data_IF_445155382260
#
_entry.id   IF_445155382260
#
_cell.length_a   1.000
_cell.length_b   1.000
_cell.length_c   1.000
_cell.angle_alpha   90.00
_cell.angle_beta   90.00
_cell.angle_gamma   90.00
#
_symmetry.space_group_name_H-M   'P 1'
#
loop_
_entity.id
_entity.type
_entity.pdbx_description
1 polymer ?
#
# COMPACT_ATOMS: atom_id res chain seq x y z
N UNK A 1 -134.53 -21.90 71.19
CA UNK A 1 -133.56 -21.16 70.80
C UNK A 1 -132.11 -22.22 70.23
N UNK A 2 -132.21 -22.83 69.26
CA UNK A 2 -131.32 -23.64 67.88
C UNK A 2 -131.36 -23.45 66.81
N UNK A 3 -131.12 -22.10 66.69
CA UNK A 3 -131.25 -22.09 65.00
C UNK A 3 -130.01 -21.03 64.84
N UNK A 4 -129.22 -20.66 65.40
CA UNK A 4 -128.00 -19.77 65.19
C UNK A 4 -126.36 -20.63 65.29
N UNK A 5 -126.46 -21.59 66.50
CA UNK A 5 -125.43 -22.95 66.23
C UNK A 5 -125.10 -23.55 65.26
N UNK A 6 -125.98 -23.75 64.31
CA UNK A 6 -126.03 -24.51 63.25
C UNK A 6 -125.34 -23.61 61.82
N UNK A 7 -125.43 -22.20 62.14
CA UNK A 7 -125.13 -21.52 61.17
C UNK A 7 -123.75 -20.90 60.94
N UNK A 8 -123.08 -20.84 61.77
CA UNK A 8 -122.00 -20.27 62.51
C UNK A 8 -120.68 -21.63 61.97
N UNK A 9 -121.42 -22.90 62.46
CA UNK A 9 -120.59 -24.59 62.17
C UNK A 9 -120.53 -24.56 60.76
N UNK A 10 -121.53 -24.22 59.91
CA UNK A 10 -121.16 -24.53 58.79
C UNK A 10 -120.71 -23.63 57.91
N UNK A 11 -120.50 -22.01 58.65
CA UNK A 11 -119.63 -21.16 57.64
C UNK A 11 -117.89 -21.17 58.28
N UNK A 12 -117.90 -21.60 59.15
CA UNK A 12 -116.61 -22.28 60.04
C UNK A 12 -116.22 -23.60 59.16
N UNK A 13 -116.73 -24.10 59.27
CA UNK A 13 -116.61 -25.75 58.22
C UNK A 13 -116.16 -25.06 56.62
N UNK A 14 -116.79 -24.27 55.96
CA UNK A 14 -116.82 -23.50 54.64
C UNK A 14 -115.62 -22.71 54.51
N UNK A 15 -114.81 -21.82 55.52
CA UNK A 15 -113.80 -21.44 55.70
C UNK A 15 -112.66 -22.52 56.02
N UNK A 16 -112.76 -23.77 56.74
CA UNK A 16 -111.92 -24.32 56.91
C UNK A 16 -111.14 -25.32 55.62
N UNK A 17 -112.53 -25.71 54.69
CA UNK A 17 -112.26 -26.42 53.72
C UNK A 17 -111.14 -25.29 52.70
N UNK A 18 -112.16 -23.86 52.60
CA UNK A 18 -111.01 -22.72 51.55
C UNK A 18 -109.72 -22.89 52.25
N UNK A 19 -109.63 -22.46 53.52
CA UNK A 19 -108.22 -22.38 54.12
C UNK A 19 -107.47 -23.44 53.80
N UNK A 20 -108.34 -24.99 54.00
CA UNK A 20 -107.52 -26.32 53.47
C UNK A 20 -107.09 -26.57 52.06
N UNK A 21 -108.06 -26.32 51.21
CA UNK A 21 -107.79 -25.67 49.61
C UNK A 21 -106.43 -24.97 49.41
N UNK A 22 -106.63 -23.93 49.62
CA UNK A 22 -105.37 -22.75 49.70
C UNK A 22 -104.03 -23.33 50.22
N UNK A 23 -103.95 -23.83 51.25
CA UNK A 23 -102.77 -24.72 52.06
C UNK A 23 -102.19 -25.82 50.83
N UNK A 24 -102.94 -26.86 50.38
CA UNK A 24 -102.76 -27.73 49.86
C UNK A 24 -102.06 -27.03 48.39
N UNK A 25 -102.61 -25.83 47.43
CA UNK A 25 -102.46 -24.88 46.69
C UNK A 25 -100.90 -24.67 47.40
N UNK A 26 -100.34 -24.10 47.98
CA UNK A 26 -98.87 -23.05 48.61
C UNK A 26 -98.40 -24.52 48.81
N UNK A 27 -98.64 -25.52 49.28
CA UNK A 27 -97.40 -26.78 49.61
C UNK A 27 -97.25 -27.31 48.09
N UNK A 28 -98.64 -27.15 47.25
CA UNK A 28 -97.59 -28.10 45.49
C UNK A 28 -96.83 -26.61 45.23
N UNK A 29 -97.20 -25.60 45.20
CA UNK A 29 -95.94 -24.47 44.60
C UNK A 29 -95.00 -24.27 45.11
N UNK A 30 -94.63 -24.42 46.36
CA UNK A 30 -93.37 -25.03 47.55
C UNK A 30 -92.72 -26.26 47.21
N UNK A 31 -93.21 -27.24 46.47
CA UNK A 31 -92.36 -28.10 45.76
C UNK A 31 -92.13 -28.42 44.35
N UNK A 32 -92.82 -27.51 43.94
CA UNK A 32 -92.55 -26.73 42.32
C UNK A 32 -91.46 -26.37 42.54
N UNK A 33 -91.13 -25.19 43.22
CA UNK A 33 -90.12 -24.34 43.47
C UNK A 33 -88.82 -24.92 43.95
N UNK A 34 -89.31 -25.86 44.56
CA UNK A 34 -87.53 -26.49 45.03
C UNK A 34 -87.14 -27.68 44.45
N UNK A 35 -87.65 -28.09 43.06
CA UNK A 35 -87.02 -28.66 41.90
C UNK A 35 -87.08 -28.00 41.17
N UNK A 36 -87.02 -26.78 40.73
CA UNK A 36 -86.39 -25.62 40.16
C UNK A 36 -84.93 -24.88 40.61
N UNK A 37 -84.90 -24.69 41.76
CA UNK A 37 -83.61 -24.50 42.71
C UNK A 37 -82.53 -26.13 43.05
N UNK A 38 -82.64 -26.65 42.92
CA UNK A 38 -82.10 -27.59 42.74
C UNK A 38 -81.52 -28.09 41.08
N UNK A 39 -82.35 -27.44 40.54
CA UNK A 39 -82.19 -27.63 38.41
C UNK A 39 -81.30 -26.34 38.35
N UNK A 40 -81.68 -25.59 39.33
CA UNK A 40 -80.91 -23.91 38.76
C UNK A 40 -78.93 -24.53 39.21
N UNK A 41 -78.61 -24.99 40.32
CA UNK A 41 -77.82 -25.22 40.88
C UNK A 41 -77.17 -26.54 40.48
N UNK A 42 -77.34 -27.44 39.44
CA UNK A 42 -76.88 -28.30 38.68
C UNK A 42 -76.69 -27.56 37.41
N UNK A 43 -77.96 -26.82 36.99
CA UNK A 43 -76.81 -25.71 35.52
C UNK A 43 -76.43 -24.96 35.62
N UNK A 44 -75.49 -24.04 37.11
CA UNK A 44 -75.04 -23.77 37.51
C UNK A 44 -73.27 -24.13 37.53
N UNK A 45 -73.27 -25.52 38.27
CA UNK A 45 -72.47 -26.09 37.99
C UNK A 45 -71.78 -26.40 36.62
N UNK A 46 -72.92 -26.88 35.86
CA UNK A 46 -72.71 -27.14 34.58
C UNK A 46 -71.92 -25.86 33.63
N UNK A 47 -72.58 -24.72 33.95
CA UNK A 47 -72.42 -23.70 33.47
C UNK A 47 -70.92 -23.45 33.74
N UNK A 48 -70.23 -23.27 34.76
CA UNK A 48 -69.04 -23.40 35.29
C UNK A 48 -68.23 -24.02 35.02
N UNK A 49 -68.39 -25.63 34.62
CA UNK A 49 -67.74 -26.74 34.06
C UNK A 49 -67.69 -26.22 33.21
N UNK A 50 -68.03 -26.20 32.10
CA UNK A 50 -68.48 -25.41 30.90
C UNK A 50 -67.90 -24.39 30.29
N UNK A 51 -67.93 -23.32 31.20
CA UNK A 51 -66.90 -22.16 31.36
C UNK A 51 -65.74 -22.25 31.02
N UNK A 52 -65.11 -23.30 32.12
CA UNK A 52 -63.68 -23.63 32.55
C UNK A 52 -63.02 -24.50 30.90
N UNK A 53 -63.99 -25.35 30.75
CA UNK A 53 -63.73 -26.38 29.56
C UNK A 53 -63.67 -25.23 28.21
N UNK A 54 -64.02 -23.99 27.99
CA UNK A 54 -64.27 -23.22 27.19
C UNK A 54 -62.98 -22.51 27.05
N UNK A 55 -62.59 -22.09 28.61
CA UNK A 55 -61.33 -21.33 29.08
C UNK A 55 -60.17 -21.77 28.55
N UNK A 56 -60.16 -23.24 28.96
CA UNK A 56 -59.04 -24.35 28.32
C UNK A 56 -58.86 -24.31 27.07
N UNK A 57 -60.24 -24.85 26.21
CA UNK A 57 -59.99 -24.92 24.67
C UNK A 57 -59.74 -23.60 24.43
N UNK A 58 -60.06 -22.39 24.37
CA UNK A 58 -59.19 -21.13 24.13
C UNK A 58 -57.95 -21.17 23.94
N UNK A 59 -57.59 -21.65 25.69
CA UNK A 59 -56.04 -21.24 25.77
C UNK A 59 -54.75 -22.14 24.72
N UNK A 60 -55.31 -23.21 24.83
CA UNK A 60 -54.65 -24.52 23.71
C UNK A 60 -55.06 -23.96 22.45
N UNK A 61 -55.91 -23.68 21.81
CA UNK A 61 -56.16 -22.98 20.87
C UNK A 61 -55.22 -21.65 20.23
N UNK A 62 -55.00 -20.70 21.21
CA UNK A 62 -53.75 -19.84 21.35
C UNK A 62 -52.64 -20.63 21.21
N UNK A 63 -52.41 -21.41 21.96
CA UNK A 63 -50.88 -22.14 21.72
C UNK A 63 -51.10 -22.59 20.33
N UNK A 64 -51.87 -23.34 19.91
CA UNK A 64 -51.48 -23.99 19.03
C UNK A 64 -51.38 -23.42 17.63
N UNK A 65 -52.44 -22.16 17.82
CA UNK A 65 -51.61 -20.87 16.74
C UNK A 65 -50.56 -20.36 16.78
N UNK A 66 -49.89 -20.22 17.85
CA UNK A 66 -48.46 -19.86 17.87
C UNK A 66 -47.73 -21.00 17.37
N UNK A 67 -48.18 -22.08 17.73
CA UNK A 67 -46.97 -22.88 17.16
C UNK A 67 -47.01 -22.79 15.47
N UNK A 68 -48.40 -23.04 15.26
CA UNK A 68 -48.53 -22.53 13.45
C UNK A 68 -47.65 -21.61 13.17
N UNK A 69 -48.18 -21.00 13.69
CA UNK A 69 -47.28 -18.88 13.12
C UNK A 69 -45.81 -19.22 13.17
N UNK A 70 -45.29 -20.36 14.10
CA UNK A 70 -43.68 -20.23 14.32
C UNK A 70 -43.16 -21.10 13.05
N UNK A 71 -44.41 -22.11 12.99
CA UNK A 71 -43.74 -23.43 11.98
C UNK A 71 -43.58 -22.61 10.25
N UNK A 72 -44.67 -21.70 9.98
CA UNK A 72 -44.71 -20.96 9.09
C UNK A 72 -43.54 -19.81 8.80
N UNK A 73 -43.29 -19.11 9.87
CA UNK A 73 -42.45 -18.67 9.87
C UNK A 73 -40.82 -19.22 9.37
N UNK A 74 -40.60 -20.69 10.03
CA UNK A 74 -39.51 -21.38 10.18
C UNK A 74 -39.59 -21.56 8.81
N UNK A 75 -40.75 -21.96 8.04
CA UNK A 75 -40.80 -22.88 6.54
C UNK A 75 -40.60 -21.65 5.37
N UNK A 76 -40.78 -20.28 6.29
CA UNK A 76 -40.45 -19.42 4.50
C UNK A 76 -39.14 -18.93 5.32
N UNK A 77 -38.27 -18.84 6.61
CA UNK A 77 -36.87 -18.47 6.36
C UNK A 77 -35.75 -20.32 5.77
N UNK A 78 -36.40 -21.18 6.03
CA UNK A 78 -35.75 -22.07 5.41
C UNK A 78 -35.97 -21.80 3.80
N UNK A 79 -36.85 -21.12 3.14
CA UNK A 79 -36.65 -20.98 1.38
C UNK A 79 -36.05 -20.01 1.49
N UNK A 80 -36.24 -19.03 2.10
CA UNK A 80 -34.98 -17.95 1.83
C UNK A 80 -33.69 -18.04 1.93
N UNK A 81 -33.31 -18.87 3.00
CA UNK A 81 -31.55 -19.49 2.90
C UNK A 81 -31.64 -20.71 1.82
N UNK A 82 -32.45 -21.13 1.51
CA UNK A 82 -32.41 -22.02 0.37
C UNK A 82 -31.90 -20.95 -1.14
N UNK A 83 -32.54 -20.11 -1.47
CA UNK A 83 -32.81 -18.95 -2.47
C UNK A 83 -31.08 -18.53 -2.18
N UNK A 84 -30.79 -17.91 -1.17
CA UNK A 84 -29.49 -17.86 -0.40
C UNK A 84 -28.45 -18.78 -1.03
N UNK A 85 -28.31 -19.88 -0.63
CA UNK A 85 -27.61 -21.00 -0.95
C UNK A 85 -27.36 -21.00 -2.36
N UNK A 86 -28.78 -21.15 -3.21
CA UNK A 86 -28.74 -21.40 -4.39
C UNK A 86 -27.70 -19.73 -4.97
N UNK A 87 -27.68 -18.89 -4.91
CA UNK A 87 -27.65 -17.50 -5.33
C UNK A 87 -25.77 -17.70 -4.82
N UNK A 88 -25.17 -17.99 -3.91
CA UNK A 88 -24.01 -18.34 -3.40
C UNK A 88 -23.38 -19.04 -4.30
N UNK A 89 -23.47 -20.63 -4.60
CA UNK A 89 -23.26 -21.41 -5.36
C UNK A 89 -23.21 -20.85 -6.94
N UNK A 90 -24.18 -20.21 -7.40
CA UNK A 90 -23.66 -19.57 -8.73
C UNK A 90 -22.89 -18.69 -8.62
N UNK A 91 -22.75 -18.27 -7.57
CA UNK A 91 -21.53 -16.79 -7.55
C UNK A 91 -20.35 -17.46 -7.63
N UNK A 92 -20.19 -18.65 -6.81
CA UNK A 92 -18.77 -19.35 -6.97
C UNK A 92 -18.73 -19.92 -7.93
N UNK A 93 -19.34 -20.53 -9.40
CA UNK A 93 -19.18 -21.00 -10.22
C UNK A 93 -18.84 -19.85 -10.85
N UNK A 94 -19.72 -18.77 -11.20
CA UNK A 94 -18.57 -17.35 -12.32
C UNK A 94 -17.44 -17.46 -11.51
N UNK A 95 -17.19 -17.26 -10.20
CA UNK A 95 -15.66 -17.12 -9.20
C UNK A 95 -14.27 -17.81 -10.06
N UNK A 96 -15.08 -19.27 -9.92
CA UNK A 96 -14.48 -20.33 -10.54
C UNK A 96 -13.58 -20.25 -11.77
N UNK A 97 -15.02 -19.92 -13.06
CA UNK A 97 -14.49 -19.77 -14.09
C UNK A 97 -13.81 -18.18 -14.22
N UNK A 98 -13.97 -17.80 -14.17
CA UNK A 98 -12.91 -16.63 -13.78
C UNK A 98 -11.03 -16.64 -13.26
N UNK A 99 -11.31 -17.42 -12.41
CA UNK A 99 -9.97 -17.75 -11.98
C UNK A 99 -9.40 -18.99 -13.02
N UNK A 100 -10.08 -19.78 -13.47
CA UNK A 100 -9.41 -20.90 -14.70
C UNK A 100 -9.11 -20.05 -16.11
N UNK A 101 -9.76 -18.82 -16.12
CA UNK A 101 -9.60 -17.92 -17.79
C UNK A 101 -8.23 -16.67 -17.14
N UNK A 102 -8.25 -16.68 -16.01
CA UNK A 102 -6.95 -15.81 -16.08
C UNK A 102 -5.80 -16.80 -15.29
N UNK A 103 -6.02 -18.05 -14.22
CA UNK A 103 -4.69 -18.89 -14.95
C UNK A 103 -4.72 -19.28 -16.43
N UNK A 104 -5.07 -19.51 -16.94
CA UNK A 104 -4.92 -19.83 -18.91
C UNK A 104 -4.22 -18.75 -19.36
N UNK A 105 -4.08 -17.18 -19.05
CA UNK A 105 -3.92 -16.35 -19.68
C UNK A 105 -2.55 -15.78 -18.93
N UNK A 106 -2.19 -16.23 -17.30
CA UNK A 106 -0.91 -16.31 -17.34
C UNK A 106 -0.49 -16.84 -17.62
N UNK A 107 -0.26 -18.52 -17.81
CA UNK A 107 0.26 -19.24 -18.33
C UNK A 107 0.80 -18.43 -20.17
N UNK A 108 -0.17 -17.86 -21.12
CA UNK A 108 0.19 -17.23 -22.02
C UNK A 108 1.44 -16.29 -21.21
N UNK A 109 1.13 -15.79 -20.76
CA UNK A 109 1.93 -14.23 -20.75
C UNK A 109 3.25 -15.13 -20.27
N UNK A 110 3.37 -16.24 -19.31
CA UNK A 110 4.66 -16.32 -18.99
C UNK A 110 5.36 -17.09 -20.46
N UNK A 111 4.95 -18.00 -21.19
CA UNK A 111 5.04 -18.10 -22.76
C UNK A 111 5.55 -17.36 -23.65
N UNK A 112 4.79 -16.24 -23.38
CA UNK A 112 5.23 -15.12 -23.72
C UNK A 112 6.63 -14.17 -23.46
N UNK A 113 6.87 -14.26 -21.79
CA UNK A 113 7.95 -13.59 -21.75
C UNK A 113 9.35 -14.54 -21.54
N UNK A 114 9.12 -16.00 -21.64
CA UNK A 114 10.25 -16.43 -22.04
C UNK A 114 10.46 -16.59 -23.22
N UNK A 115 9.58 -16.50 -24.34
CA UNK A 115 10.11 -15.85 -26.04
C UNK A 115 10.85 -14.95 -26.21
N UNK A 116 10.40 -13.80 -25.54
CA UNK A 116 10.48 -12.35 -25.36
C UNK A 116 12.22 -12.62 -25.06
N UNK A 117 12.53 -13.65 -23.98
CA UNK A 117 14.23 -13.34 -23.08
C UNK A 117 14.94 -14.40 -24.30
N UNK A 118 14.54 -15.48 -24.99
CA UNK A 118 14.79 -15.63 -25.68
C UNK A 118 15.69 -14.69 -26.84
N UNK A 119 14.25 -14.13 -27.51
CA UNK A 119 14.95 -13.04 -28.56
C UNK A 119 15.74 -12.36 -28.34
N UNK A 120 15.48 -11.57 -26.90
CA UNK A 120 16.63 -10.30 -26.77
C UNK A 120 18.25 -11.48 -26.66
N UNK A 121 18.09 -12.57 -25.64
CA UNK A 121 19.29 -12.87 -26.13
C UNK A 121 19.97 -13.13 -27.18
N UNK A 122 19.44 -14.05 -28.13
CA UNK A 122 19.86 -13.73 -29.48
C UNK A 122 20.28 -12.29 -29.99
N UNK A 123 19.46 -11.23 -30.00
CA UNK A 123 19.33 -9.96 -29.97
C UNK A 123 20.74 -9.33 -29.79
N UNK A 124 20.93 -9.68 -28.01
CA UNK A 124 22.26 -9.44 -28.31
C UNK A 124 23.68 -9.84 -28.53
N UNK A 125 23.45 -11.44 -28.52
CA UNK A 125 24.24 -11.98 -29.16
C UNK A 125 25.14 -11.36 -30.67
N UNK A 126 24.09 -11.21 -31.41
CA UNK A 126 24.20 -10.85 -32.58
C UNK A 126 24.36 -9.50 -33.07
N UNK A 127 24.12 -8.52 -31.77
CA UNK A 127 24.67 -6.75 -31.71
C UNK A 127 26.24 -7.13 -30.96
N UNK A 128 26.38 -8.15 -30.37
CA UNK A 128 27.86 -8.23 -29.75
C UNK A 128 28.80 -8.65 -30.68
N UNK A 129 28.21 -9.18 -31.58
CA UNK A 129 28.77 -10.12 -33.01
C UNK A 129 29.50 -8.86 -33.78
N UNK A 130 28.17 -8.25 -34.14
CA UNK A 130 28.23 -6.78 -35.25
C UNK A 130 29.25 -6.00 -34.34
N UNK A 131 29.40 -5.64 -33.51
CA UNK A 131 30.18 -4.35 -32.68
C UNK A 131 32.12 -5.07 -32.39
N UNK A 132 32.06 -6.50 -32.60
CA UNK A 132 33.00 -6.55 -32.93
C UNK A 132 33.80 -7.11 -33.80
N UNK A 133 32.55 -7.06 -34.93
CA UNK A 133 33.11 -6.88 -36.31
C UNK A 133 33.55 -5.51 -36.97
N UNK A 134 32.70 -4.50 -36.35
CA UNK A 134 32.91 -2.88 -36.36
C UNK A 134 34.43 -2.70 -35.57
N UNK A 135 34.34 -3.29 -34.25
CA UNK A 135 36.03 -2.62 -34.25
C UNK A 135 36.78 -3.55 -34.61
N UNK A 136 36.92 -4.59 -35.30
CA UNK A 136 38.36 -5.20 -36.12
C UNK A 136 38.50 -4.39 -37.39
N UNK A 137 37.33 -3.46 -37.58
CA UNK A 137 37.20 -2.80 -38.99
C UNK A 137 38.15 -1.38 -38.30
N UNK A 138 38.62 -0.89 -37.42
CA UNK A 138 38.99 0.52 -37.26
C UNK A 138 40.36 -0.46 -37.24
N UNK A 139 41.64 1.23 -37.89
CA UNK A 139 42.90 0.83 -38.16
C UNK A 139 43.35 0.90 -36.49
N UNK A 140 44.17 -0.30 -36.32
CA UNK A 140 45.13 -0.26 -34.84
C UNK A 140 46.22 0.37 -35.02
N UNK A 141 46.99 1.27 -34.50
CA UNK A 141 47.93 1.99 -34.19
C UNK A 141 49.05 1.37 -33.47
N UNK A 142 50.31 1.07 -33.90
CA UNK A 142 50.84 0.21 -33.23
C UNK A 142 51.67 0.69 -31.73
N UNK A 143 51.17 -0.04 -30.63
CA UNK A 143 51.13 0.41 -29.61
C UNK A 143 50.01 0.60 -28.55
N UNK A 144 48.30 0.83 -29.11
CA UNK A 144 47.13 0.69 -28.30
C UNK A 144 46.93 -0.17 -27.94
N UNK A 145 46.03 -0.73 -26.83
CA UNK A 145 45.30 -1.57 -26.21
C UNK A 145 44.33 -1.61 -27.48
N UNK A 146 43.84 -3.28 -27.66
CA UNK A 146 42.62 -3.46 -28.84
C UNK A 146 41.17 -2.91 -27.98
N UNK A 147 40.80 -2.75 -26.70
CA UNK A 147 39.71 -2.91 -26.43
C UNK A 147 39.96 -1.23 -25.83
N UNK A 148 41.09 -0.77 -24.81
CA UNK A 148 40.91 0.61 -24.17
C UNK A 148 42.01 1.87 -24.73
N UNK A 149 42.10 1.82 -26.20
CA UNK A 149 42.84 2.36 -26.99
C UNK A 149 44.70 2.83 -26.03
N UNK A 150 44.78 4.05 -27.02
CA UNK A 150 45.58 4.70 -25.98
C UNK A 150 46.05 4.67 -24.68
N UNK A 151 47.48 4.33 -23.77
CA UNK A 151 47.70 4.54 -23.00
C UNK A 151 48.48 5.83 -22.51
N UNK A 152 47.54 7.08 -21.44
CA UNK A 152 47.55 8.16 -21.22
C UNK A 152 48.61 8.50 -20.07
N UNK A 153 48.28 7.76 -19.39
CA UNK A 153 48.94 7.40 -18.05
C UNK A 153 49.21 6.44 -16.57
N UNK A 154 50.37 5.88 -16.63
CA UNK A 154 49.59 4.50 -15.31
C UNK A 154 50.15 5.34 -13.70
N UNK A 155 49.42 5.32 -13.26
CA UNK A 155 49.58 5.51 -11.81
C UNK A 155 49.46 4.25 -10.81
N UNK A 156 50.49 3.59 -11.29
CA UNK A 156 51.05 2.37 -10.34
C UNK A 156 49.73 1.96 -9.94
N UNK A 157 49.01 2.32 -9.45
CA UNK A 157 47.48 1.35 -8.79
C UNK A 157 46.06 1.63 -10.18
N UNK A 158 46.46 2.46 -11.07
CA UNK A 158 45.59 2.37 -12.06
C UNK A 158 46.02 3.14 -13.22
N UNK A 159 45.33 2.41 -14.52
CA UNK A 159 45.75 2.94 -15.50
C UNK A 159 44.81 3.73 -16.27
N UNK A 160 45.00 5.18 -16.89
CA UNK A 160 44.47 5.64 -17.84
C UNK A 160 44.60 5.66 -19.18
N UNK A 161 43.35 5.67 -19.93
CA UNK A 161 43.60 5.33 -20.88
C UNK A 161 42.43 6.18 -21.85
N UNK A 162 42.47 6.51 -23.37
CA UNK A 162 41.61 6.99 -24.01
C UNK A 162 40.93 6.24 -25.20
N UNK A 163 40.20 5.90 -25.26
CA UNK A 163 39.26 4.68 -26.06
C UNK A 163 38.11 5.28 -26.42
N UNK A 164 37.56 5.16 -27.92
CA UNK A 164 36.92 5.07 -29.02
C UNK A 164 35.10 4.38 -27.70
N UNK A 165 34.49 4.94 -27.38
CA UNK A 165 33.15 4.76 -26.60
C UNK A 165 32.41 3.29 -26.93
N UNK A 166 32.42 3.07 -28.30
CA UNK A 166 31.75 2.09 -29.31
C UNK A 166 32.76 0.40 -28.84
N UNK A 167 33.86 0.93 -29.01
CA UNK A 167 34.62 -0.08 -28.88
C UNK A 167 35.17 -0.74 -27.47
N UNK A 168 34.73 0.52 -26.57
CA UNK A 168 34.63 -0.13 -25.61
C UNK A 168 33.62 -0.89 -24.88
N UNK A 169 32.64 -0.20 -25.51
CA UNK A 169 31.39 -1.35 -25.12
C UNK A 169 31.40 -2.51 -25.90
N UNK A 170 31.73 -2.57 -27.13
CA UNK A 170 31.67 -3.70 -27.81
C UNK A 170 32.23 -5.21 -27.05
N UNK A 171 33.53 -4.57 -26.15
CA UNK A 171 34.70 -5.07 -26.03
C UNK A 171 34.55 -5.67 -24.19
N UNK A 172 34.24 -5.13 -23.71
CA UNK A 172 33.63 -5.02 -21.94
C UNK A 172 32.69 -5.58 -21.73
N UNK A 173 32.00 -6.05 -20.80
CA UNK A 173 30.93 -6.75 -19.90
C UNK A 173 30.58 -5.14 -19.00
N UNK A 174 29.22 -5.11 -19.32
CA UNK A 174 28.78 -4.46 -17.55
C UNK A 174 28.95 -5.15 -16.47
N UNK A 175 29.32 -4.44 -15.41
CA UNK A 175 29.72 -5.51 -14.34
C UNK A 175 27.78 -5.86 -13.81
N UNK A 176 27.71 -6.85 -13.19
CA UNK A 176 26.30 -7.71 -13.24
C UNK A 176 25.63 -7.04 -12.32
N UNK A 177 26.29 -6.57 -11.06
CA UNK A 177 25.87 -5.78 -10.30
C UNK A 177 25.75 -4.56 -9.83
N UNK A 178 25.83 -3.79 -11.14
CA UNK A 178 25.57 -2.37 -11.39
C UNK A 178 24.12 -2.24 -11.59
N UNK A 179 23.42 -0.74 -11.56
CA UNK A 179 22.32 -0.14 -11.38
C UNK A 179 22.05 -0.32 -12.87
N UNK A 180 20.42 -1.16 -12.86
CA UNK A 180 20.35 -0.65 -14.49
C UNK A 180 20.67 0.59 -15.48
N UNK A 181 21.14 -0.18 -16.61
CA UNK A 181 21.00 0.41 -17.56
C UNK A 181 19.50 1.00 -18.09
N UNK A 182 19.55 2.61 -17.96
CA UNK A 182 18.19 3.12 -18.07
C UNK A 182 18.33 4.17 -19.65
N UNK A 183 17.85 3.98 -20.86
CA UNK A 183 17.95 4.43 -22.02
C UNK A 183 17.70 5.94 -22.06
N UNK A 184 16.61 6.07 -21.38
CA UNK A 184 16.28 7.51 -20.94
C UNK A 184 16.97 8.52 -20.18
N UNK A 185 17.72 7.63 -19.39
CA UNK A 185 18.89 8.57 -18.96
C UNK A 185 19.94 8.72 -19.78
N UNK A 186 20.67 7.89 -20.77
CA UNK A 186 21.03 7.96 -21.55
C UNK A 186 21.29 9.10 -22.32
N UNK A 187 20.20 8.94 -23.19
CA UNK A 187 19.33 10.07 -23.61
C UNK A 187 19.14 11.73 -23.20
N UNK A 188 19.26 11.54 -21.86
CA UNK A 188 19.26 12.81 -21.54
C UNK A 188 20.61 13.39 -21.37
N UNK A 189 21.25 12.71 -20.70
CA UNK A 189 22.76 13.15 -21.09
C UNK A 189 23.43 13.23 -22.02
N UNK A 190 22.91 12.81 -23.08
CA UNK A 190 23.68 13.21 -24.49
C UNK A 190 22.75 14.21 -25.04
N UNK A 191 21.59 14.53 -24.78
CA UNK A 191 20.98 15.59 -24.92
C UNK A 191 21.16 16.74 -23.88
N UNK A 192 21.60 16.88 -23.23
CA UNK A 192 22.06 18.00 -21.99
C UNK A 192 23.70 18.21 -22.69
N UNK A 193 24.42 17.11 -23.07
CA UNK A 193 26.00 17.02 -23.73
C UNK A 193 25.52 17.81 -24.91
N UNK A 194 24.97 17.67 -26.29
CA UNK A 194 24.32 18.56 -27.18
C UNK A 194 24.42 20.05 -26.68
N UNK A 195 23.87 20.35 -25.59
CA UNK A 195 23.76 22.17 -25.44
C UNK A 195 24.90 22.16 -24.44
N UNK A 196 25.80 21.27 -24.17
CA UNK A 196 26.83 22.22 -23.11
C UNK A 196 28.35 22.39 -24.39
N UNK A 197 28.62 23.52 -23.44
CA UNK A 197 29.45 24.23 -24.09
C UNK A 197 31.16 23.64 -23.96
N UNK A 198 31.36 22.95 -23.21
CA UNK A 198 32.07 22.24 -22.70
C UNK A 198 32.69 21.28 -23.56
N UNK A 199 34.16 20.87 -24.13
CA UNK A 199 34.37 20.23 -25.05
C UNK A 199 35.02 19.02 -23.83
N UNK A 200 34.26 17.44 -25.11
CA UNK A 200 34.95 16.07 -24.30
C UNK A 200 33.95 15.79 -23.36
N UNK A 201 33.62 14.49 -23.13
CA UNK A 201 32.83 13.93 -22.19
C UNK A 201 33.11 13.74 -21.06
N UNK A 202 32.77 14.40 -19.57
CA UNK A 202 32.67 15.06 -18.35
C UNK A 202 32.79 13.61 -17.66
N UNK A 203 34.09 13.57 -16.81
CA UNK A 203 34.45 12.37 -16.22
C UNK A 203 34.43 11.35 -16.87
N UNK A 204 35.45 10.25 -15.92
CA UNK A 204 35.88 8.67 -16.35
C UNK A 204 35.11 7.68 -16.42
N UNK A 205 35.40 6.76 -17.34
CA UNK A 205 34.47 5.57 -17.79
C UNK A 205 35.57 4.88 -16.28
N UNK A 206 34.93 4.28 -14.92
CA UNK A 206 35.38 3.03 -14.31
C UNK A 206 36.02 2.00 -15.11
N UNK A 207 36.31 1.09 -15.46
CA UNK A 207 36.69 -0.66 -15.46
C UNK A 207 37.95 -1.03 -14.70
N UNK A 208 37.33 -2.23 -14.47
CA UNK A 208 38.57 -2.65 -13.37
C UNK A 208 38.64 -4.57 -14.79
N UNK A 209 40.10 -5.06 -14.95
CA UNK A 209 40.75 -6.28 -14.83
C UNK A 209 40.27 -7.28 -13.96
N UNK A 210 39.49 -8.10 -14.08
CA UNK A 210 39.40 -9.13 -12.66
C UNK A 210 40.39 -10.56 -12.88
N UNK A 211 41.13 -10.73 -12.31
CA UNK A 211 41.80 -11.52 -12.11
C UNK A 211 41.21 -13.04 -11.85
N UNK A 212 41.56 -13.56 -13.06
CA UNK A 212 40.39 -15.41 -13.36
C UNK A 212 40.39 -15.77 -11.63
N UNK A 213 39.09 -15.40 -11.37
CA UNK A 213 38.76 -16.72 -10.39
C UNK A 213 37.08 -16.84 -10.91
N UNK A 214 37.01 -17.85 -11.90
CA UNK A 214 36.22 -19.05 -11.63
C UNK A 214 36.14 -19.62 -13.34
N UNK A 215 35.70 -20.55 -13.69
CA UNK A 215 36.50 -21.57 -14.69
C UNK A 215 35.72 -21.38 -15.59
N UNK A 216 35.41 -20.35 -16.41
CA UNK A 216 34.53 -19.72 -17.67
C UNK A 216 35.49 -18.48 -18.69
N UNK A 217 36.37 -17.99 -18.37
CA UNK A 217 37.34 -17.53 -19.08
C UNK A 217 38.34 -17.62 -19.79
N UNK A 218 37.81 -17.70 -21.11
CA UNK A 218 39.49 -17.93 -22.51
C UNK A 218 40.22 -17.17 -22.40
N UNK A 219 41.23 -17.84 -23.20
CA UNK A 219 42.51 -17.60 -22.85
C UNK A 219 43.26 -16.56 -22.94
N UNK A 220 42.54 -15.29 -23.53
CA UNK A 220 43.08 -14.09 -23.63
C UNK A 220 42.53 -13.04 -22.07
N UNK A 221 43.63 -13.08 -21.49
CA UNK A 221 43.79 -12.06 -20.66
C UNK A 221 42.28 -11.52 -19.40
N UNK A 222 42.71 -11.16 -18.34
CA UNK A 222 41.53 -10.72 -17.00
C UNK A 222 40.14 -10.14 -17.51
N UNK A 223 38.92 -10.66 -17.35
CA UNK A 223 38.09 -10.23 -18.02
C UNK A 223 37.34 -8.72 -17.24
N UNK A 224 37.46 -7.78 -18.02
CA UNK A 224 37.09 -6.26 -18.19
C UNK A 224 36.52 -6.05 -17.86
N UNK A 225 35.47 -5.63 -17.13
CA UNK A 225 34.15 -5.33 -16.68
C UNK A 225 34.17 -3.69 -16.79
N UNK A 226 33.35 -3.02 -16.96
CA UNK A 226 32.42 -1.55 -16.78
C UNK A 226 31.93 -1.49 -15.30
N UNK A 227 32.44 -0.56 -14.67
CA UNK A 227 31.94 -0.41 -12.99
C UNK A 227 31.44 0.71 -12.80
N UNK A 228 31.86 1.79 -13.45
CA UNK A 228 30.72 3.57 -13.32
C UNK A 228 30.94 4.06 -14.77
N UNK A 229 29.98 4.69 -15.26
CA UNK A 229 29.76 5.58 -16.65
C UNK A 229 29.14 4.81 -17.78
N UNK A 230 28.19 3.81 -17.83
CA UNK A 230 27.68 2.77 -18.53
C UNK A 230 26.58 4.19 -19.48
N UNK A 231 25.31 4.81 -18.27
CA UNK A 231 25.04 5.77 -19.30
C UNK A 231 25.72 6.78 -19.70
N UNK A 232 26.78 7.51 -19.66
CA UNK A 232 27.20 7.98 -20.70
C UNK A 232 28.30 6.84 -21.38
N UNK A 233 28.18 5.91 -21.51
CA UNK A 233 28.97 5.03 -23.38
C UNK A 233 27.19 5.08 -23.66
N UNK A 234 26.39 5.00 -23.19
CA UNK A 234 24.77 5.13 -23.38
C UNK A 234 24.28 6.23 -24.18
N UNK A 235 25.06 6.99 -23.65
CA UNK A 235 24.81 8.63 -24.27
C UNK A 235 26.16 8.74 -25.34
N UNK A 236 26.80 7.91 -25.74
CA UNK A 236 27.95 7.97 -26.50
C UNK A 236 27.29 7.34 -28.16
N UNK A 237 26.85 6.06 -27.39
CA UNK A 237 26.52 4.90 -28.45
C UNK A 237 24.74 5.59 -29.10
N UNK A 238 24.33 6.37 -28.40
CA UNK A 238 22.72 7.58 -29.01
C UNK A 238 23.37 8.49 -29.83
N UNK A 239 24.13 9.45 -29.66
CA UNK A 239 24.62 10.36 -30.67
C UNK A 239 25.12 9.71 -31.59
N UNK A 240 25.91 8.86 -31.67
CA UNK A 240 26.68 8.24 -32.16
C UNK A 240 25.30 7.82 -34.00
N UNK A 241 24.33 7.26 -33.21
CA UNK A 241 23.56 6.23 -33.78
C UNK A 241 22.90 7.75 -34.60
N UNK A 242 22.28 8.59 -34.39
CA UNK A 242 21.70 9.99 -34.65
C UNK A 242 22.91 10.59 -35.76
N UNK A 243 23.95 10.48 -35.52
CA UNK A 243 25.17 10.76 -36.56
C UNK A 243 25.31 12.24 -35.73
N UNK A 244 25.38 12.61 -34.74
CA UNK A 244 25.56 13.77 -34.02
C UNK A 244 26.84 13.91 -32.94
N UNK A 245 27.36 13.02 -32.61
CA UNK A 245 28.64 12.62 -32.26
C UNK A 245 29.26 13.54 -32.87
N UNK A 246 29.99 14.47 -32.54
CA UNK A 246 31.39 15.45 -32.76
C UNK A 246 32.65 14.84 -32.32
N UNK A 247 33.48 15.54 -33.28
CA UNK A 247 35.30 14.80 -33.16
C UNK A 247 35.55 15.10 -31.96
N UNK A 248 35.09 15.90 -31.20
CA UNK A 248 35.78 16.02 -29.73
C UNK A 248 34.95 15.07 -28.85
N UNK A 249 33.89 14.55 -29.21
CA UNK A 249 33.62 13.58 -28.21
C UNK A 249 33.38 11.89 -28.78
N UNK A 250 34.45 11.86 -29.80
CA UNK A 250 34.89 10.51 -30.23
C UNK A 250 35.36 9.33 -29.46
N UNK A 251 36.08 10.20 -28.07
CA UNK A 251 37.16 9.92 -27.06
C UNK A 251 36.36 10.07 -25.48
N UNK A 252 36.78 8.85 -24.84
CA UNK A 252 36.41 9.00 -23.78
C UNK A 252 37.41 8.78 -22.69
N UNK A 253 37.84 9.14 -21.46
CA UNK A 253 38.81 8.53 -20.67
C UNK A 253 37.84 7.81 -19.93
N UNK A 254 38.99 6.58 -20.05
CA UNK A 254 38.90 5.41 -19.04
C UNK A 254 39.86 5.10 -18.14
N UNK A 255 39.51 5.15 -16.83
CA UNK A 255 40.31 4.47 -15.62
C UNK A 255 40.14 3.51 -15.43
N UNK A 256 41.35 2.63 -15.38
CA UNK A 256 41.35 1.05 -15.39
C UNK A 256 42.10 0.57 -14.20
N UNK A 257 41.32 -0.19 -13.06
CA UNK A 257 41.92 -0.46 -12.35
C UNK A 257 42.55 -2.23 -12.65
N UNK A 258 43.80 -2.33 -12.78
CA UNK A 258 44.46 -3.82 -13.45
C UNK A 258 44.00 -5.02 -12.16
N UNK A 259 44.30 -6.14 -12.68
CA UNK A 259 44.38 -7.31 -11.95
C UNK A 259 43.72 -7.37 -10.03
N UNK A 260 42.37 -6.88 -10.64
CA UNK A 260 41.66 -7.33 -9.10
C UNK A 260 40.80 -8.23 -9.28
N UNK A 261 40.85 -8.84 -7.48
CA UNK A 261 40.08 -9.83 -7.11
C UNK A 261 38.19 -9.21 -7.56
N UNK A 262 37.30 -10.27 -7.63
CA UNK A 262 35.71 -9.72 -7.55
C UNK A 262 35.64 -9.19 -6.21
N UNK A 263 35.97 -9.36 -5.41
CA UNK A 263 35.83 -8.99 -3.64
C UNK A 263 36.12 -7.22 -3.95
N UNK A 264 37.53 -6.59 -4.54
CA UNK A 264 37.96 -5.63 -4.36
C UNK A 264 37.10 -4.92 -5.07
N UNK A 265 36.71 -5.49 -6.62
CA UNK A 265 35.77 -5.09 -7.25
C UNK A 265 34.21 -4.56 -6.42
N UNK A 266 33.71 -5.05 -5.71
CA UNK A 266 32.76 -5.09 -5.08
C UNK A 266 33.11 -3.93 -3.92
N UNK A 267 34.36 -4.47 -3.99
CA UNK A 267 34.63 -2.57 -2.33
C UNK A 267 34.67 -1.22 -3.47
N UNK A 268 35.32 -1.45 -4.40
CA UNK A 268 35.23 -0.15 -5.13
C UNK A 268 33.96 0.31 -5.90
N UNK A 269 33.45 -0.79 -6.29
CA UNK A 269 31.90 -0.32 -6.63
C UNK A 269 31.35 0.45 -6.14
N UNK A 270 31.74 -0.39 -4.55
CA UNK A 270 30.57 0.34 -3.21
C UNK A 270 31.02 1.89 -3.26
N UNK A 271 32.74 2.09 -2.57
CA UNK A 271 33.03 3.14 -3.34
C UNK A 271 32.85 4.18 -3.26
N UNK A 272 32.38 3.94 -5.20
CA UNK A 272 32.08 4.94 -6.20
C UNK A 272 30.59 5.11 -5.47
N UNK A 273 29.64 4.38 -5.45
CA UNK A 273 28.28 4.17 -5.39
C UNK A 273 27.76 5.35 -3.62
N UNK A 274 29.10 5.21 -2.63
CA UNK A 274 29.05 6.01 -1.81
C UNK A 274 29.60 7.54 -1.97
N UNK A 275 29.91 7.99 -2.85
CA UNK A 275 29.98 9.03 -3.49
C UNK A 275 28.70 9.71 -3.71
N UNK A 276 28.16 10.34 -2.87
CA UNK A 276 26.94 11.14 -3.39
C UNK A 276 27.10 12.30 -4.70
N UNK A 277 25.72 12.17 -4.85
CA UNK A 277 25.59 13.46 -5.96
C UNK A 277 26.01 14.61 -5.08
N UNK A 278 26.21 15.53 -6.01
CA UNK A 278 26.33 16.83 -5.33
C UNK A 278 24.80 17.49 -5.21
N UNK A 279 24.26 18.06 -4.23
CA UNK A 279 23.01 18.47 -4.23
C UNK A 279 22.31 19.88 -4.80
N UNK A 280 21.30 19.59 -5.45
CA UNK A 280 21.14 21.08 -6.47
C UNK A 280 21.18 22.36 -5.33
N UNK A 281 21.43 22.55 -4.28
CA UNK A 281 21.38 23.76 -3.32
C UNK A 281 22.87 23.95 -3.39
N UNK A 282 24.04 22.84 -3.36
CA UNK A 282 25.01 22.79 -3.59
C UNK A 282 26.02 23.08 -5.16
N UNK A 283 24.90 23.71 -5.94
CA UNK A 283 25.40 23.30 -7.77
C UNK A 283 25.69 25.36 -7.73
N UNK A 284 27.18 25.34 -8.21
CA UNK A 284 27.85 26.90 -8.84
C UNK A 284 26.72 27.40 -9.29
N UNK A 285 25.68 27.03 -10.83
CA UNK A 285 25.09 27.71 -11.17
C UNK A 285 23.69 26.53 -11.39
N UNK A 286 22.63 27.64 -11.11
CA UNK A 286 21.63 27.12 -10.84
C UNK A 286 21.07 26.06 -9.37
N UNK A 287 22.34 26.32 -8.48
CA UNK A 287 21.55 26.32 -6.97
C UNK A 287 21.69 27.48 -6.27
N UNK A 288 21.76 27.10 -4.94
CA UNK A 288 21.28 28.85 -3.94
C UNK A 288 22.29 29.20 -4.17
N UNK A 289 21.69 30.86 -3.94
CA UNK A 289 22.91 31.77 -3.94
C UNK A 289 23.51 31.86 -2.51
N UNK A 290 24.60 32.36 -2.41
CA UNK A 290 25.63 32.00 -1.39
C UNK A 290 24.96 32.58 0.36
N UNK A 291 24.17 33.45 0.18
CA UNK A 291 23.27 33.85 1.42
C UNK A 291 22.22 33.04 1.74
N UNK A 292 21.27 32.53 0.55
CA UNK A 292 20.46 31.24 0.78
C UNK A 292 20.96 30.00 1.46
N UNK A 293 22.04 29.76 1.06
CA UNK A 293 22.66 28.61 1.39
C UNK A 293 23.17 28.72 2.73
N UNK A 294 23.77 29.60 3.13
CA UNK A 294 24.35 30.12 4.40
C UNK A 294 23.08 30.29 5.36
N UNK A 295 22.21 30.79 5.32
CA UNK A 295 20.39 30.52 5.69
C UNK A 295 20.46 29.45 5.75
N UNK A 296 20.20 28.42 4.79
CA UNK A 296 19.64 26.94 5.18
C UNK A 296 20.28 26.50 5.59
N UNK A 297 21.79 26.63 5.79
CA UNK A 297 22.64 25.29 6.69
C UNK A 297 22.71 25.88 7.47
N UNK A 298 23.19 27.07 7.82
CA UNK A 298 22.87 27.53 9.42
C UNK A 298 21.65 26.89 10.00
N UNK A 299 20.20 27.31 9.58
CA UNK A 299 18.65 26.93 10.50
C UNK A 299 19.00 25.53 10.07
N UNK A 300 19.94 24.30 9.18
CA UNK A 300 19.21 23.10 9.70
C UNK A 300 20.71 22.59 10.56
N UNK A 301 21.55 23.16 10.35
CA UNK A 301 22.52 22.73 11.45
C UNK A 301 22.02 23.09 13.24
N UNK A 302 21.34 24.41 13.35
CA UNK A 302 20.65 24.78 14.74
C UNK A 302 19.45 23.65 14.81
N UNK A 303 18.94 23.25 13.77
CA UNK A 303 17.76 22.28 14.05
C UNK A 303 18.13 20.70 14.15
N UNK A 304 19.59 20.53 13.79
CA UNK A 304 19.96 19.33 14.24
C UNK A 304 20.81 19.14 16.05
N UNK A 305 21.60 20.77 16.01
CA UNK A 305 21.83 20.74 17.62
C UNK A 305 21.10 20.58 18.02
N UNK A 306 20.31 21.13 17.95
CA UNK A 306 18.45 21.37 18.89
C UNK A 306 18.21 19.23 19.21
N UNK A 307 18.29 19.09 18.34
CA UNK A 307 17.73 17.32 18.41
C UNK A 307 18.34 16.25 17.61
N UNK A 308 19.43 16.00 18.40
CA UNK A 308 20.75 15.57 17.75
C UNK A 308 20.35 13.82 17.66
N UNK A 309 18.97 13.58 18.60
CA UNK A 309 18.60 12.26 18.56
C UNK A 309 17.89 11.47 17.42
N UNK A 310 17.49 13.14 16.63
CA UNK A 310 16.46 12.67 15.12
C UNK A 310 17.25 12.91 14.34
N UNK A 311 18.75 13.12 14.09
CA UNK A 311 19.03 13.45 12.93
C UNK A 311 20.35 12.24 12.84
N UNK A 312 20.26 12.09 10.77
CA UNK A 312 20.79 10.64 10.56
C UNK A 312 21.88 11.06 10.02
N UNK A 313 23.18 10.84 9.74
CA UNK A 313 24.04 10.97 8.85
C UNK A 313 23.36 10.30 7.24
N UNK A 314 22.71 8.90 7.47
CA UNK A 314 22.24 8.55 6.13
C UNK A 314 21.91 9.46 5.27
N UNK A 315 21.48 9.11 4.28
CA UNK A 315 20.49 9.78 3.10
C UNK A 315 19.18 9.28 2.99
N UNK A 316 19.40 7.59 3.35
CA UNK A 316 18.28 6.90 3.60
C UNK A 316 17.89 6.40 5.01
N UNK A 317 17.94 7.69 5.93
CA UNK A 317 17.57 7.38 6.87
C UNK A 317 16.13 7.15 7.18
N UNK A 318 15.56 6.32 8.15
CA UNK A 318 14.60 5.88 8.44
C UNK A 318 13.28 6.64 9.25
N UNK A 319 12.04 6.97 9.13
CA UNK A 319 11.37 7.91 10.14
C UNK A 319 11.88 7.34 11.11
N UNK A 320 11.39 8.27 12.42
CA UNK A 320 11.13 9.42 12.09
C UNK A 320 12.50 10.45 12.17
N UNK A 321 13.76 9.85 11.30
CA UNK A 321 14.85 10.83 11.41
C UNK A 321 15.09 11.66 10.29
N UNK A 322 15.71 12.69 9.99
CA UNK A 322 16.26 13.63 9.06
C UNK A 322 17.49 13.64 8.53
N UNK A 323 17.98 13.63 7.66
CA UNK A 323 19.41 13.65 7.19
C UNK A 323 19.56 15.33 6.75
N UNK A 324 20.71 15.97 6.95
CA UNK A 324 20.44 17.42 7.33
C UNK A 324 21.14 18.22 5.50
N UNK A 325 21.65 17.37 5.08
CA UNK A 325 21.87 17.64 3.47
C UNK A 325 20.71 17.28 2.94
N UNK A 326 19.97 16.57 2.97
CA UNK A 326 18.69 15.90 2.62
C UNK A 326 17.79 17.18 3.51
N UNK A 327 17.92 17.38 4.33
CA UNK A 327 17.01 18.51 4.73
C UNK A 327 16.99 20.26 3.69
N UNK A 328 18.46 20.53 4.25
CA UNK A 328 18.75 21.62 3.03
C UNK A 328 18.29 21.76 1.88
N UNK A 329 18.60 20.60 0.62
CA UNK A 329 18.26 20.62 -0.19
C UNK A 329 16.48 20.80 -0.65
N UNK A 330 15.72 20.15 -0.26
CA UNK A 330 14.11 19.73 0.43
C UNK A 330 13.79 21.31 0.43
N UNK A 331 14.52 22.07 1.55
CA UNK A 331 14.28 23.38 1.98
C UNK A 331 14.03 24.39 0.36
N UNK A 332 15.65 23.77 -0.29
CA UNK A 332 16.25 24.84 -1.09
C UNK A 332 15.08 24.27 -2.64
N UNK A 333 14.56 23.12 -2.59
CA UNK A 333 13.89 22.75 -4.00
C UNK A 333 12.45 23.37 -3.52
N UNK A 334 12.08 23.32 -2.30
CA UNK A 334 10.38 23.87 -2.16
C UNK A 334 10.48 25.44 -2.46
N UNK A 335 11.64 25.82 -2.79
CA UNK A 335 11.69 27.37 -2.57
C UNK A 335 11.20 28.29 -1.32
N UNK A 336 11.75 27.69 0.19
CA UNK A 336 11.02 28.26 1.26
C UNK A 336 11.31 29.42 1.65
N UNK A 337 12.42 29.93 1.41
CA UNK A 337 12.91 31.48 1.64
C UNK A 337 12.29 32.49 0.83
N UNK A 338 12.16 32.39 -0.65
CA UNK A 338 11.66 33.21 -1.45
C UNK A 338 10.14 33.22 -1.24
N UNK A 339 9.31 32.18 -0.90
CA UNK A 339 7.61 32.04 -1.03
C UNK A 339 7.38 32.57 0.67
N UNK A 340 8.08 32.10 1.36
CA UNK A 340 7.79 32.95 2.59
C UNK A 340 8.83 34.04 2.72
N UNK A 341 9.55 34.66 2.12
CA UNK A 341 10.02 35.88 2.37
C UNK A 341 10.93 35.97 3.74
N UNK A 342 11.73 34.59 3.87
CA UNK A 342 12.69 34.31 5.20
C UNK A 342 14.06 34.74 4.96
N UNK A 343 14.46 35.64 5.49
CA UNK A 343 15.85 36.56 5.60
C UNK A 343 16.68 36.49 5.81
N UNK A 344 16.87 35.47 7.18
CA UNK A 344 17.90 35.11 8.08
C UNK A 344 17.18 33.68 8.43
N UNK A 345 18.23 33.05 9.03
CA UNK A 345 18.80 31.87 9.89
C UNK A 345 17.39 31.45 11.02
N UNK A 346 17.15 32.96 12.07
CA UNK A 346 16.40 32.45 12.73
C UNK A 346 15.14 32.62 12.25
N UNK A 347 14.58 33.44 11.14
CA UNK A 347 13.05 33.39 10.27
C UNK A 347 12.74 32.06 10.40
N UNK A 348 14.21 31.54 9.61
CA UNK A 348 13.72 30.24 8.65
C UNK A 348 13.62 28.87 10.19
N UNK A 349 14.48 28.78 11.03
CA UNK A 349 14.20 28.01 12.04
C UNK A 349 12.82 27.94 12.56
N UNK A 350 12.50 29.33 12.98
CA UNK A 350 11.17 29.89 13.57
C UNK A 350 10.47 29.31 12.70
N UNK A 351 9.93 29.13 11.89
CA UNK A 351 9.31 28.86 10.29
C UNK A 351 9.46 26.99 10.57
N UNK A 352 10.27 26.19 10.67
CA UNK A 352 10.08 25.30 10.64
C UNK A 352 10.21 24.67 11.89
N UNK A 353 10.08 24.77 13.40
CA UNK A 353 9.36 25.03 14.16
C UNK A 353 8.02 24.89 14.38
N UNK A 354 7.34 26.05 13.58
CA UNK A 354 6.38 26.21 13.31
C UNK A 354 5.27 25.05 12.91
N UNK A 355 5.89 24.68 11.72
CA UNK A 355 5.67 23.49 10.57
C UNK A 355 5.63 22.22 12.12
N UNK A 356 7.01 21.88 12.39
CA UNK A 356 6.65 20.68 13.55
C UNK A 356 5.98 20.76 14.47
N UNK A 357 5.25 22.02 15.18
CA UNK A 357 4.13 21.84 15.88
C UNK A 357 2.72 21.69 15.32
N UNK A 358 2.51 22.47 14.16
CA UNK A 358 1.43 21.85 13.26
C UNK A 358 1.32 20.26 13.14
N UNK A 359 2.27 19.60 12.61
CA UNK A 359 2.47 18.08 12.52
C UNK A 359 2.26 17.09 13.60
N UNK A 360 3.06 18.11 15.06
CA UNK A 360 2.44 17.32 16.38
C UNK A 360 0.86 17.08 16.55
N UNK A 361 0.54 17.96 16.13
CA UNK A 361 -1.35 17.63 16.35
C UNK A 361 -2.55 16.66 15.89
N UNK A 362 -1.40 16.16 14.57
CA UNK A 362 -2.12 15.08 13.86
C UNK A 362 -2.14 13.66 14.78
N UNK A 363 -3.02 13.39 14.95
CA UNK A 363 -3.67 11.65 15.61
C UNK A 363 -2.48 10.60 15.19
N UNK A 364 -2.13 9.61 16.34
CA UNK A 364 -1.29 8.84 15.78
C UNK A 364 -1.62 7.71 14.93
N UNK A 365 -3.06 7.52 14.72
CA UNK A 365 -3.78 6.32 13.64
C UNK A 365 -3.55 7.34 12.28
N UNK A 366 -3.28 8.66 11.97
CA UNK A 366 -2.70 9.31 10.65
C UNK A 366 -1.57 8.87 10.14
N UNK A 367 -0.68 8.49 11.67
CA UNK A 367 0.80 8.71 11.25
C UNK A 367 0.77 6.93 11.08
N UNK A 368 0.50 6.23 11.71
CA UNK A 368 -0.07 4.59 12.00
C UNK A 368 0.02 4.38 10.16
N UNK A 369 -0.69 5.17 9.68
CA UNK A 369 -0.83 4.72 8.31
C UNK A 369 0.21 4.64 7.22
N UNK A 370 1.54 5.26 7.89
CA UNK A 370 2.88 5.64 6.59
C UNK A 370 4.17 5.31 7.85
N UNK A 371 4.04 5.21 9.06
CA UNK A 371 5.08 4.65 9.79
C UNK A 371 4.66 3.68 11.44
N UNK A 372 5.81 2.78 11.39
CA UNK A 372 5.43 2.29 12.89
C UNK A 372 5.04 2.37 14.12
N UNK A 373 4.29 1.58 15.01
CA UNK A 373 4.23 2.30 16.08
C UNK A 373 5.44 2.97 16.97
N UNK A 374 6.44 2.12 16.91
CA UNK A 374 7.80 2.82 17.29
C UNK A 374 8.44 3.84 16.81
N UNK A 375 8.46 4.46 15.87
CA UNK A 375 8.41 5.19 14.48
C UNK A 375 8.24 6.91 15.40
N UNK A 376 6.62 6.44 15.55
CA UNK A 376 5.21 7.54 15.91
C UNK A 376 6.02 7.32 17.60
N UNK A 377 6.44 6.70 18.41
CA UNK A 377 6.72 6.68 19.55
C UNK A 377 8.30 7.56 19.80
N UNK A 378 8.49 7.26 19.22
CA UNK A 378 10.19 7.91 18.92
C UNK A 378 9.77 9.14 18.61
N UNK A 379 8.99 9.69 17.42
CA UNK A 379 8.47 11.39 17.10
C UNK A 379 8.00 11.99 18.34
N UNK A 380 7.01 10.99 18.75
CA UNK A 380 6.11 11.64 20.28
C UNK A 380 7.39 12.38 21.04
N UNK A 381 8.13 10.97 21.31
CA UNK A 381 9.23 11.21 22.79
C UNK A 381 9.99 12.33 22.52
N UNK A 382 10.81 12.77 21.67
CA UNK A 382 11.49 14.00 20.99
C UNK A 382 10.36 15.12 20.56
N UNK A 383 9.40 14.63 20.47
CA UNK A 383 8.57 15.85 19.60
C UNK A 383 9.07 16.61 18.62
N UNK A 384 9.39 15.51 17.76
CA UNK A 384 10.25 15.98 16.30
C UNK A 384 9.28 14.94 15.23
N UNK A 385 8.37 15.82 14.73
CA UNK A 385 7.57 15.39 13.31
C UNK A 385 8.18 15.48 12.03
N UNK A 386 9.14 16.30 11.58
CA UNK A 386 9.64 17.02 10.82
C UNK A 386 9.93 15.52 9.53
N UNK A 387 10.34 14.47 10.49
CA UNK A 387 11.28 13.51 9.21
C UNK A 387 9.97 12.60 9.47
N UNK A 388 8.79 12.75 9.93
CA UNK A 388 7.67 11.67 9.37
C UNK A 388 6.89 11.87 8.01
N UNK A 389 7.07 13.06 7.68
CA UNK A 389 6.64 13.36 5.86
C UNK A 389 6.82 14.88 5.65
N UNK A 390 7.71 14.87 4.20
CA UNK A 390 7.78 16.07 3.61
C UNK A 390 6.78 16.89 2.98
N UNK A 391 5.30 16.48 3.82
CA UNK A 391 3.85 17.22 3.29
C UNK A 391 3.65 18.52 3.37
N UNK A 392 4.62 18.91 4.52
CA UNK A 392 4.49 19.97 5.21
C UNK A 392 5.82 21.36 4.55
N UNK A 393 6.16 20.50 3.52
CA UNK A 393 6.83 22.06 2.32
C UNK A 393 6.21 21.68 1.00
N UNK A 394 5.87 23.07 0.21
CA UNK A 394 4.54 23.63 -0.31
C UNK A 394 4.69 22.73 -2.00
N UNK A 395 5.96 21.92 -2.12
CA UNK A 395 6.20 21.45 -3.25
C UNK A 395 6.14 20.04 -3.81
N UNK A 396 5.61 19.27 -2.01
CA UNK A 396 5.63 17.91 -2.35
C UNK A 396 4.37 17.87 -2.71
N UNK A 397 3.82 18.05 -4.09
CA UNK A 397 3.02 16.95 -5.04
C UNK A 397 3.69 15.95 -5.06
N UNK A 398 3.75 15.15 -4.36
CA UNK A 398 3.61 13.23 -4.48
C UNK A 398 4.45 12.98 -5.37
N UNK A 399 5.52 13.14 -6.07
CA UNK A 399 6.57 12.54 -7.07
C UNK A 399 6.03 11.18 -6.97
#
# INVERSE_FOLDING_TARGET
MGGRASKELAESQTVVRNLTAQLQRVMKDLEANKTKAVAATELEKQVAQLTSSLSKAKSELEHNTGQLRLAEASKANAKRLQVQLDNAKEKLEKEKQTADKVKTEAEKLKETAEKLAADRAELERTNAELLKEAAALLPKEKGDHPTLGSLVQDLGHKLIYRTDPITLLANTKVWRKQRAFRPARAEKIAMSKLKSKVQGWPGTITAASIEQGDADAGADGGHMVILDGQHRLGACSFLQSKGQLAEDLREVTVEVYPAMQESRVKDLFTEINKCEPVLEIDLPEGGASATAQEVISGAAMTLKDENPKMFSESHKCLRPHLNIDRLRNELYQADVMKRFKLETEEDLVEWIKQRNAELSQRPDEEWKKQASDKMVDKARSHNFFLGMTWDWLPNNVSK
#
